data_IF_703527637528
#
_entry.id   IF_703527637528
#
_cell.length_a   1.000
_cell.length_b   1.000
_cell.length_c   1.000
_cell.angle_alpha   90.00
_cell.angle_beta   90.00
_cell.angle_gamma   90.00
#
_symmetry.space_group_name_H-M   'P 1'
#
loop_
_entity.id
_entity.type
_entity.pdbx_description
1 polymer ?
#
# COMPACT_ATOMS: atom_id res chain seq x y z
N UNK A 1 14.47 10.95 -19.43
CA UNK A 1 15.70 10.28 -19.34
C UNK A 1 15.39 9.02 -18.03
N UNK A 2 15.23 9.81 -16.53
CA UNK A 2 14.60 9.25 -15.55
C UNK A 2 13.66 8.14 -15.47
N UNK A 3 12.24 8.63 -15.74
CA UNK A 3 11.22 7.76 -16.34
C UNK A 3 11.59 6.28 -16.98
N UNK A 4 12.62 6.52 -17.71
CA UNK A 4 12.35 5.75 -19.18
C UNK A 4 13.05 4.28 -18.50
N UNK A 5 14.51 4.76 -18.19
CA UNK A 5 15.48 4.31 -17.80
C UNK A 5 15.77 4.29 -16.05
N UNK A 6 16.00 5.20 -15.76
CA UNK A 6 16.57 5.32 -14.75
C UNK A 6 16.07 5.11 -13.50
N UNK A 7 15.19 5.23 -13.26
CA UNK A 7 14.23 4.79 -12.59
C UNK A 7 14.74 3.45 -11.89
N UNK A 8 14.56 2.84 -13.27
CA UNK A 8 14.46 1.23 -12.91
C UNK A 8 16.02 1.38 -12.57
N UNK A 9 17.22 1.69 -13.39
CA UNK A 9 18.73 1.40 -12.45
C UNK A 9 18.81 1.93 -10.87
N UNK A 10 17.77 2.97 -10.60
CA UNK A 10 17.90 3.17 -8.96
C UNK A 10 17.31 2.36 -8.42
N UNK A 11 15.90 2.11 -8.63
CA UNK A 11 15.37 0.46 -7.85
C UNK A 11 16.32 -0.42 -7.65
N UNK A 12 16.61 -1.04 -8.93
CA UNK A 12 17.80 -1.53 -8.77
C UNK A 12 19.11 -1.51 -7.69
N UNK A 13 19.77 -0.35 -7.78
CA UNK A 13 20.79 -0.49 -7.12
C UNK A 13 20.61 0.08 -5.64
N UNK A 14 19.62 0.35 -5.00
CA UNK A 14 18.93 0.66 -4.03
C UNK A 14 18.16 -0.71 -3.59
N UNK A 15 17.33 -1.55 -4.25
CA UNK A 15 16.84 -2.46 -4.00
C UNK A 15 18.30 -4.16 -3.46
N UNK A 16 18.85 -4.10 -4.33
CA UNK A 16 19.76 -5.40 -4.05
C UNK A 16 20.51 -5.27 -2.99
N UNK A 17 21.07 -3.97 -2.31
CA UNK A 17 21.57 -3.91 -1.50
C UNK A 17 20.55 -4.21 0.36
N UNK A 18 19.63 -3.00 -0.35
CA UNK A 18 18.78 -4.27 1.05
C UNK A 18 18.35 -5.35 1.00
N UNK A 19 18.16 -5.74 0.01
CA UNK A 19 17.74 -7.18 0.22
C UNK A 19 18.83 -8.26 0.36
N UNK A 20 20.00 -7.78 0.64
CA UNK A 20 21.30 -8.08 1.07
C UNK A 20 21.22 -8.32 2.89
N UNK A 21 21.15 -6.84 2.98
CA UNK A 21 21.41 -6.45 4.32
C UNK A 21 20.14 -7.33 5.57
N UNK A 22 19.34 -7.05 4.86
CA UNK A 22 17.50 -7.65 5.37
C UNK A 22 17.40 -9.20 5.99
N UNK A 23 18.23 -9.49 4.42
CA UNK A 23 18.12 -11.14 4.29
C UNK A 23 18.11 -12.03 5.49
N UNK A 24 18.79 -12.03 6.38
CA UNK A 24 18.96 -12.57 7.94
C UNK A 24 17.27 -12.37 8.33
N UNK A 25 17.33 -11.03 8.63
CA UNK A 25 16.19 -10.65 9.16
C UNK A 25 14.62 -11.82 8.26
N UNK A 26 14.58 -11.58 7.18
CA UNK A 26 13.68 -12.28 6.17
C UNK A 26 13.48 -13.65 6.78
N UNK A 27 14.57 -13.92 6.54
CA UNK A 27 14.99 -15.59 6.91
C UNK A 27 14.13 -16.31 8.56
N UNK A 28 14.55 -15.24 9.34
CA UNK A 28 13.75 -15.20 10.62
C UNK A 28 12.56 -15.00 10.62
N UNK A 29 11.61 -14.39 9.84
CA UNK A 29 10.32 -13.85 9.90
C UNK A 29 9.91 -15.05 9.31
N UNK A 30 10.58 -15.79 7.96
CA UNK A 30 9.72 -16.89 7.94
C UNK A 30 10.32 -18.06 8.58
N UNK A 31 11.20 -18.17 9.18
CA UNK A 31 11.09 -19.27 10.53
C UNK A 31 9.86 -19.11 11.06
N UNK A 32 9.65 -17.98 11.80
CA UNK A 32 8.69 -17.34 12.64
C UNK A 32 7.41 -17.71 12.34
N UNK A 33 7.08 -17.10 11.11
CA UNK A 33 5.45 -17.25 10.41
C UNK A 33 5.68 -19.14 10.25
N UNK A 34 6.46 -20.01 9.78
CA UNK A 34 6.17 -21.31 10.05
C UNK A 34 6.08 -21.89 11.23
N UNK A 35 6.72 -21.35 11.78
CA UNK A 35 6.64 -22.48 13.38
C UNK A 35 5.06 -22.21 14.15
N UNK A 36 5.01 -20.61 13.87
CA UNK A 36 3.73 -20.31 14.85
C UNK A 36 2.06 -20.82 14.26
N UNK A 37 2.13 -21.18 12.99
CA UNK A 37 1.15 -20.92 12.79
C UNK A 37 1.10 -22.24 10.78
N UNK A 38 -0.02 -23.33 10.85
CA UNK A 38 0.06 -24.16 9.71
C UNK A 38 -0.11 -23.67 8.46
N UNK A 39 0.69 -24.02 7.05
CA UNK A 39 0.31 -23.49 5.48
C UNK A 39 1.74 -22.86 5.11
N UNK A 40 1.40 -22.09 4.15
CA UNK A 40 2.94 -20.95 3.28
C UNK A 40 3.35 -19.96 4.32
N UNK A 41 4.47 -19.94 4.11
CA UNK A 41 5.19 -18.60 4.41
C UNK A 41 5.02 -17.42 4.19
N UNK A 42 4.27 -17.50 2.80
CA UNK A 42 4.12 -16.13 2.18
C UNK A 42 2.82 -16.11 1.78
N UNK A 43 1.76 -14.93 1.91
CA UNK A 43 0.76 -14.87 1.25
C UNK A 43 1.19 -14.08 -0.28
N UNK A 44 0.20 -15.04 -1.02
CA UNK A 44 0.42 -14.22 -2.31
C UNK A 44 -1.15 -13.67 -2.45
N UNK A 45 -1.04 -12.39 -3.35
CA UNK A 45 -2.38 -12.10 -3.90
C UNK A 45 -2.29 -11.24 -5.19
N UNK A 46 -3.21 -11.25 -5.74
CA UNK A 46 -3.21 -10.61 -7.44
C UNK A 46 -3.35 -9.41 -7.19
N UNK A 47 -2.34 -8.13 -7.57
CA UNK A 47 -2.79 -6.70 -7.70
C UNK A 47 -2.90 -5.97 -9.17
N UNK A 48 -3.53 -4.83 -9.35
CA UNK A 48 -2.85 -4.10 -10.18
C UNK A 48 -1.29 -3.85 -10.69
N UNK A 49 -0.94 -3.68 -11.37
CA UNK A 49 0.63 -3.10 -12.21
C UNK A 49 0.63 -2.46 -13.04
N UNK A 50 1.12 -2.12 -13.88
CA UNK A 50 1.66 -0.90 -14.97
C UNK A 50 0.78 -1.29 -16.37
N UNK A 51 -0.17 -0.02 -16.42
CA UNK A 51 -1.25 -0.30 -17.75
C UNK A 51 -2.50 -1.49 -17.19
N UNK A 52 -2.60 -1.52 -16.40
CA UNK A 52 -3.83 -2.70 -15.74
C UNK A 52 -3.85 -3.95 -15.28
N UNK A 53 -2.47 -4.40 -15.99
CA UNK A 53 -1.59 -6.01 -16.56
C UNK A 53 -1.83 -6.10 -14.44
N UNK A 54 -2.31 -7.52 -14.37
CA UNK A 54 -2.13 -7.61 -12.91
C UNK A 54 -0.71 -8.59 -12.51
N UNK A 55 -0.33 -8.73 -11.32
CA UNK A 55 0.72 -9.65 -11.11
C UNK A 55 0.55 -10.01 -9.73
N UNK A 56 1.46 -11.02 -9.25
CA UNK A 56 1.08 -11.61 -8.11
C UNK A 56 2.44 -10.57 -7.18
N UNK A 57 1.51 -10.36 -5.82
CA UNK A 57 2.36 -9.73 -5.03
C UNK A 57 2.94 -10.57 -3.81
N UNK A 58 4.07 -10.61 -3.01
CA UNK A 58 4.16 -11.34 -1.52
C UNK A 58 4.72 -10.72 -0.87
N UNK A 59 4.00 -11.02 0.29
CA UNK A 59 4.30 -10.79 1.94
C UNK A 59 4.14 -11.84 2.81
N UNK A 60 4.63 -11.75 3.90
CA UNK A 60 4.53 -12.31 4.84
C UNK A 60 3.13 -12.72 5.29
N UNK A 61 3.18 -14.21 5.89
CA UNK A 61 1.71 -14.34 6.18
C UNK A 61 1.74 -14.15 7.53
N UNK A 62 0.83 -13.04 7.94
CA UNK A 62 0.75 -12.56 9.01
C UNK A 62 -0.92 -12.69 10.17
N UNK A 63 -1.34 -14.19 9.61
CA UNK A 63 -2.66 -14.45 9.98
C UNK A 63 -2.92 -15.74 9.82
N UNK A 64 -3.41 -16.24 10.61
CA UNK A 64 -4.01 -18.22 10.49
C UNK A 64 -4.84 -18.15 9.00
N UNK A 65 -4.32 -19.19 8.38
CA UNK A 65 -4.38 -19.90 7.01
C UNK A 65 -5.97 -20.26 7.30
N UNK A 66 -7.17 -19.82 7.08
CA UNK A 66 -8.40 -19.88 6.98
C UNK A 66 -8.64 -19.05 5.23
N UNK A 67 -9.79 -19.80 4.69
CA UNK A 67 -10.43 -19.16 3.39
C UNK A 67 -11.25 -17.71 3.25
N UNK A 68 -10.68 -17.01 2.79
CA UNK A 68 -11.44 -16.24 3.49
C UNK A 68 -12.06 -15.11 1.67
N UNK A 69 -12.80 -14.02 1.80
CA UNK A 69 -13.68 -13.79 0.61
C UNK A 69 -12.08 -12.18 0.55
N UNK A 70 -11.50 -11.80 -0.50
CA UNK A 70 -10.64 -11.04 -0.40
C UNK A 70 -10.58 -9.69 -0.05
N UNK A 71 -11.92 -8.99 -0.22
CA UNK A 71 -12.53 -7.74 -0.06
C UNK A 71 -12.04 -7.04 0.99
N UNK A 72 -12.01 -7.28 2.38
CA UNK A 72 -11.47 -6.91 3.67
C UNK A 72 -10.51 -6.61 3.92
N UNK A 73 -10.30 -5.06 4.56
CA UNK A 73 -9.33 -4.16 4.66
C UNK A 73 -8.88 -4.74 6.44
N UNK A 74 -8.14 -5.50 6.70
CA UNK A 74 -7.76 -5.73 8.01
C UNK A 74 -7.62 -5.01 8.61
N UNK A 75 -8.32 -4.19 9.56
CA UNK A 75 -7.80 -3.91 10.98
C UNK A 75 -6.47 -3.87 11.51
N UNK A 76 -6.00 -3.07 12.19
CA UNK A 76 -5.14 -3.85 13.66
C UNK A 76 -5.65 -4.09 14.56
N UNK A 77 -5.45 -5.07 15.29
CA UNK A 77 -6.15 -5.72 16.38
C UNK A 77 -7.10 -7.57 15.93
N UNK A 78 -7.39 -7.68 14.89
CA UNK A 78 -8.11 -8.10 14.02
C UNK A 78 -7.82 -9.53 14.94
N UNK A 79 -8.19 -10.44 15.79
CA UNK A 79 -8.09 -12.00 16.45
C UNK A 79 -7.23 -12.67 15.40
N UNK A 80 -7.46 -13.02 14.56
CA UNK A 80 -7.05 -14.28 13.96
C UNK A 80 -5.30 -13.46 12.78
N UNK A 81 -5.00 -12.10 13.31
CA UNK A 81 -3.80 -12.12 13.10
C UNK A 81 -2.86 -12.73 14.23
N UNK A 82 -1.54 -13.45 14.02
CA UNK A 82 -0.87 -14.07 14.83
C UNK A 82 0.04 -13.04 15.50
N UNK A 83 1.22 -13.70 16.14
CA UNK A 83 2.09 -13.25 17.57
C UNK A 83 2.70 -12.32 17.04
N UNK A 84 3.74 -13.30 15.88
CA UNK A 84 4.67 -12.76 14.72
C UNK A 84 4.19 -11.49 13.94
N UNK A 85 2.57 -11.99 13.51
CA UNK A 85 2.27 -11.68 12.85
C UNK A 85 1.73 -9.95 13.18
N UNK A 86 1.91 -9.72 14.19
CA UNK A 86 1.52 -8.37 15.10
C UNK A 86 2.91 -7.61 14.74
N UNK A 87 4.07 -7.81 15.42
CA UNK A 87 5.20 -7.50 14.96
C UNK A 87 5.94 -7.14 13.35
N UNK A 88 5.60 -8.05 12.53
CA UNK A 88 5.90 -8.32 11.16
C UNK A 88 4.97 -6.86 10.69
N UNK A 89 3.94 -6.64 11.03
CA UNK A 89 2.87 -5.30 10.61
C UNK A 89 3.43 -4.54 11.19
N UNK A 90 3.50 -4.51 12.66
CA UNK A 90 3.94 -3.11 12.99
C UNK A 90 5.09 -2.63 12.44
N UNK A 91 6.30 -3.28 11.69
CA UNK A 91 7.46 -2.86 11.49
C UNK A 91 7.08 -2.75 9.60
N UNK A 92 6.29 -3.04 9.35
CA UNK A 92 5.82 -2.85 8.02
C UNK A 92 6.85 -4.47 7.42
N UNK A 93 7.77 -5.55 7.93
CA UNK A 93 8.31 -6.50 7.58
C UNK A 93 7.76 -7.36 6.68
N UNK A 94 6.22 -7.76 7.00
CA UNK A 94 5.61 -8.51 6.19
C UNK A 94 5.48 -8.00 4.72
N UNK A 95 5.66 -6.68 4.32
CA UNK A 95 5.72 -6.43 3.05
C UNK A 95 7.05 -6.19 2.57
N UNK A 96 8.05 -7.00 3.02
CA UNK A 96 9.56 -6.84 2.59
C UNK A 96 9.48 -8.03 1.33
N UNK A 97 9.00 -9.22 1.23
CA UNK A 97 8.87 -10.12 -0.12
C UNK A 97 8.68 -9.48 -1.13
N UNK A 98 8.34 -8.40 -1.45
CA UNK A 98 7.73 -7.09 -2.55
C UNK A 98 9.09 -6.73 -3.12
N UNK A 99 10.19 -7.10 -2.42
CA UNK A 99 11.28 -6.45 -2.67
C UNK A 99 11.42 -7.42 -3.82
N UNK A 100 11.26 -8.69 -3.71
CA UNK A 100 10.99 -9.49 -4.85
C UNK A 100 9.93 -9.30 -6.25
N UNK A 101 9.27 -8.61 -6.00
CA UNK A 101 8.20 -8.00 -6.93
C UNK A 101 9.29 -6.84 -8.18
N UNK A 102 9.97 -6.21 -7.18
CA UNK A 102 10.85 -5.30 -7.73
C UNK A 102 12.03 -5.69 -8.49
N UNK A 103 12.66 -6.48 -7.80
CA UNK A 103 13.88 -7.40 -8.54
C UNK A 103 13.30 -7.57 -9.91
N UNK A 104 12.15 -8.05 -10.15
CA UNK A 104 11.49 -8.83 -11.21
C UNK A 104 10.80 -7.90 -12.02
N UNK A 105 11.03 -6.64 -11.62
CA UNK A 105 9.86 -5.67 -12.28
C UNK A 105 9.13 -4.80 -12.39
N UNK A 106 7.79 -6.13 -11.55
CA UNK A 106 6.85 -5.64 -11.52
C UNK A 106 6.42 -4.82 -10.61
N UNK A 107 7.39 -4.48 -9.57
CA UNK A 107 6.91 -3.01 -8.59
C UNK A 107 8.36 -2.31 -8.86
N UNK A 108 8.39 -1.09 -8.58
CA UNK A 108 9.10 0.07 -7.91
C UNK A 108 9.27 0.11 -6.60
N UNK A 109 10.26 1.05 -5.63
CA UNK A 109 10.60 1.06 -4.51
C UNK A 109 9.24 1.89 -4.40
N UNK A 110 9.40 2.76 -5.30
CA UNK A 110 8.42 4.13 -5.11
C UNK A 110 7.40 4.36 -6.10
N UNK A 111 6.20 3.93 -6.00
CA UNK A 111 5.19 4.67 -6.94
C UNK A 111 3.78 4.16 -6.16
N UNK A 112 2.39 4.79 -6.85
CA UNK A 112 1.21 4.16 -6.35
C UNK A 112 1.34 2.85 -5.64
N UNK A 113 0.26 2.73 -4.75
CA UNK A 113 0.04 1.54 -3.89
C UNK A 113 -0.70 0.72 -4.96
N UNK A 114 -0.20 -0.76 -4.98
CA UNK A 114 -0.88 -1.46 -5.48
C UNK A 114 -2.30 -1.72 -5.16
N UNK A 115 -3.61 -1.96 -5.98
CA UNK A 115 -4.86 -2.06 -5.73
C UNK A 115 -5.24 -3.34 -5.89
N UNK A 116 -6.18 -3.87 -5.29
CA UNK A 116 -6.66 -4.92 -6.17
C UNK A 116 -7.51 -4.95 -7.66
N UNK A 117 -7.93 -5.66 -8.32
CA UNK A 117 -7.99 -5.66 -9.46
C UNK A 117 -9.52 -5.50 -9.89
N UNK A 118 -10.33 -5.79 -8.89
CA UNK A 118 -11.85 -4.90 -8.63
C UNK A 118 -11.87 -3.39 -8.80
N UNK A 119 -10.99 -2.52 -7.73
CA UNK A 119 -11.29 -1.29 -7.94
C UNK A 119 -10.42 -0.72 -8.95
N UNK A 120 -10.63 -1.16 -9.89
CA UNK A 120 -9.97 -0.38 -11.67
C UNK A 120 -11.28 -0.09 -11.97
N UNK A 121 -12.54 -0.62 -11.16
CA UNK A 121 -14.13 -0.06 -11.58
C UNK A 121 -14.89 1.08 -11.06
N UNK A 122 -13.66 1.57 -9.73
CA UNK A 122 -14.37 2.55 -9.20
C UNK A 122 -12.93 3.96 -9.59
N UNK A 123 -12.23 3.12 -10.36
CA UNK A 123 -11.56 4.47 -10.92
C UNK A 123 -11.70 5.86 -11.54
N UNK A 124 -11.68 7.08 -11.01
CA UNK A 124 -11.75 8.51 -11.81
C UNK A 124 -10.56 8.70 -12.35
N UNK A 125 -10.49 9.83 -13.08
CA UNK A 125 -9.55 10.24 -13.79
C UNK A 125 -8.02 10.04 -13.40
N UNK A 126 -7.71 10.31 -11.88
CA UNK A 126 -6.49 10.16 -11.55
C UNK A 126 -6.09 9.05 -11.02
N UNK A 127 -7.38 8.00 -10.15
CA UNK A 127 -7.06 6.42 -10.23
C UNK A 127 -6.96 6.47 -11.85
N UNK A 128 -6.99 6.11 -13.07
CA UNK A 128 -6.25 5.75 -14.19
C UNK A 128 -5.01 6.35 -14.24
N UNK A 129 -4.49 7.41 -13.89
CA UNK A 129 -3.44 7.80 -14.46
C UNK A 129 -2.07 7.32 -13.39
N UNK A 130 -3.05 6.73 -12.41
CA UNK A 130 -1.98 5.68 -10.94
C UNK A 130 -1.09 4.12 -12.11
N UNK A 131 -2.13 4.02 -12.90
CA UNK A 131 -1.87 2.77 -13.66
C UNK A 131 -0.69 3.16 -14.71
N UNK A 132 -0.79 4.55 -15.35
CA UNK A 132 0.41 4.75 -16.01
C UNK A 132 2.34 4.17 -15.51
N UNK A 133 2.43 4.17 -14.30
CA UNK A 133 3.56 3.59 -13.75
C UNK A 133 3.42 2.54 -13.17
N UNK A 134 4.52 1.81 -12.65
CA UNK A 134 4.83 0.39 -11.92
C UNK A 134 4.58 1.00 -10.38
N UNK A 135 3.88 0.14 -10.09
CA UNK A 135 3.46 -0.02 -7.99
C UNK A 135 4.81 0.13 -7.39
N UNK A 136 4.35 1.49 -6.26
CA UNK A 136 5.96 1.20 -5.47
C UNK A 136 5.31 0.53 -4.41
N UNK A 137 6.60 0.08 -3.20
CA UNK A 137 6.46 -0.80 -2.24
C UNK A 137 6.47 0.54 -0.75
N UNK A 138 6.66 2.20 -1.63
CA UNK A 138 6.03 3.19 -1.22
C UNK A 138 5.73 4.42 -1.71
N UNK A 139 4.92 5.25 -1.29
CA UNK A 139 4.61 6.06 -2.59
C UNK A 139 3.84 7.35 -1.90
N UNK A 140 3.50 8.97 -2.94
CA UNK A 140 3.47 9.68 -2.45
C UNK A 140 1.99 9.52 -1.34
N UNK A 141 0.94 9.03 -1.91
CA UNK A 141 -0.08 8.89 -1.23
C UNK A 141 0.44 8.28 0.14
N UNK A 142 1.20 7.14 0.31
CA UNK A 142 1.37 6.61 1.80
C UNK A 142 2.08 7.50 2.56
N UNK A 143 3.00 8.60 2.31
CA UNK A 143 3.72 9.41 2.94
C UNK A 143 2.76 10.67 3.35
N UNK A 144 1.85 10.49 2.54
CA UNK A 144 0.67 11.60 2.78
C UNK A 144 -0.14 11.16 4.09
N UNK A 145 -0.38 9.94 4.56
CA UNK A 145 -1.57 9.93 5.39
C UNK A 145 -2.06 8.31 5.26
N UNK A 146 -1.34 8.01 4.16
CA UNK A 146 -2.11 6.28 3.74
C UNK A 146 -3.99 6.05 4.07
N UNK A 147 -3.98 5.40 4.91
CA UNK A 147 -5.22 4.61 5.32
C UNK A 147 -6.12 6.09 5.94
N UNK A 148 -5.42 7.07 6.75
CA UNK A 148 -6.84 8.23 7.20
C UNK A 148 -7.06 9.17 6.04
N UNK A 149 -6.44 8.75 4.70
CA UNK A 149 -6.94 9.54 3.31
C UNK A 149 -7.81 8.87 2.59
N UNK A 150 -9.14 9.73 2.35
CA UNK A 150 -10.11 8.48 1.67
C UNK A 150 -9.66 7.97 -0.07
N UNK A 151 -10.31 7.37 -0.89
CA UNK A 151 -9.51 6.40 -1.83
C UNK A 151 -9.54 7.92 -3.04
N UNK A 152 -10.81 8.69 -3.25
CA UNK A 152 -10.00 9.95 -4.36
C UNK A 152 -8.63 10.76 -3.86
N UNK A 153 -8.73 10.94 -2.43
CA UNK A 153 -7.10 11.78 -2.15
C UNK A 153 -5.95 10.84 -2.43
N UNK A 154 -5.85 9.30 -2.14
CA UNK A 154 -5.17 8.47 -2.45
C UNK A 154 -4.39 8.16 -4.22
N UNK A 155 -5.57 8.89 -4.90
CA UNK A 155 -5.47 8.72 -6.32
C UNK A 155 -5.22 9.81 -6.72
N UNK A 156 -5.31 11.18 -6.11
CA UNK A 156 -4.76 12.67 -6.20
C UNK A 156 -3.46 12.61 -6.14
N UNK A 157 -3.17 11.71 -4.96
CA UNK A 157 -1.51 11.63 -4.72
C UNK A 157 -0.60 11.38 -5.28
N UNK A 158 -1.35 9.59 -5.86
CA UNK A 158 -0.54 8.34 -6.84
C UNK A 158 -0.71 9.30 -8.03
N UNK A 159 -1.67 10.31 -8.79
CA UNK A 159 -1.31 11.03 -9.73
C UNK A 159 -0.48 12.33 -9.53
N UNK A 160 -0.72 12.55 -8.92
CA UNK A 160 0.73 13.54 -8.47
C UNK A 160 2.15 13.19 -8.45
N UNK A 161 2.20 12.08 -8.15
CA UNK A 161 3.64 11.54 -8.30
C UNK A 161 4.09 10.80 -9.74
N UNK A 162 2.71 10.15 -10.71
CA UNK A 162 2.93 9.57 -11.72
C UNK A 162 3.59 11.31 -12.38
N UNK A 163 2.74 12.69 -12.24
CA UNK A 163 2.75 13.61 -13.01
C UNK A 163 4.39 14.35 -13.19
N UNK A 164 5.00 14.31 -11.97
CA UNK A 164 6.27 15.07 -11.49
C UNK A 164 6.82 14.20 -10.98
N UNK A 165 7.37 12.63 -11.70
CA UNK A 165 8.22 11.72 -11.46
C UNK A 165 9.65 12.39 -11.49
N UNK A 166 10.71 12.35 -10.27
CA UNK A 166 11.77 12.59 -10.78
C UNK A 166 12.99 11.80 -9.70
N UNK A 167 13.69 11.80 -9.88
CA UNK A 167 14.78 11.15 -8.69
C UNK A 167 14.63 11.83 -7.39
N UNK A 168 14.58 13.27 -7.46
CA UNK A 168 14.71 14.05 -5.72
C UNK A 168 13.41 14.02 -5.45
N UNK A 169 12.58 13.10 -6.32
CA UNK A 169 11.01 12.85 -5.60
C UNK A 169 11.22 11.63 -4.88
N UNK A 170 11.73 10.63 -5.48
CA UNK A 170 11.46 9.19 -5.14
C UNK A 170 12.51 9.42 -3.37
N UNK A 171 13.74 9.78 -3.88
CA UNK A 171 14.67 9.76 -2.75
C UNK A 171 13.60 10.80 -1.36
N UNK A 172 13.52 11.94 -1.47
CA UNK A 172 12.27 12.38 -0.37
C UNK A 172 10.94 11.52 0.21
N UNK A 173 10.79 10.41 -1.26
CA UNK A 173 9.83 9.57 -0.70
C UNK A 173 9.98 8.62 -0.03
N UNK A 174 11.45 7.95 0.18
CA UNK A 174 12.12 7.00 0.69
C UNK A 174 12.30 7.67 2.15
N UNK A 175 13.00 9.02 2.21
CA UNK A 175 13.45 9.22 3.34
C UNK A 175 12.07 9.54 4.64
N UNK A 176 11.14 10.01 3.51
CA UNK A 176 9.64 10.44 4.45
C UNK A 176 9.20 8.74 4.85
N UNK A 177 9.08 7.57 4.22
CA UNK A 177 9.12 6.33 4.46
C UNK A 177 9.53 6.18 5.65
N UNK A 178 10.60 6.50 5.83
CA UNK A 178 11.75 5.62 7.32
C UNK A 178 11.13 6.48 8.31
N UNK A 179 10.51 7.95 8.31
CA UNK A 179 10.14 8.87 9.39
C UNK A 179 8.78 8.13 9.69
N UNK A 180 8.00 7.86 8.61
CA UNK A 180 6.28 7.03 8.61
C UNK A 180 6.43 6.34 9.72
N UNK A 181 7.27 4.94 9.25
CA UNK A 181 7.55 3.82 9.71
C UNK A 181 8.05 4.45 11.17
N UNK A 182 8.63 5.08 11.53
CA UNK A 182 9.58 4.89 12.78
C UNK A 182 8.32 5.87 13.91
N UNK A 183 7.54 7.21 13.22
CA UNK A 183 7.05 8.20 14.01
C UNK A 183 5.64 8.05 14.08
N UNK A 184 4.71 6.82 13.19
CA UNK A 184 3.32 6.76 12.45
C UNK A 184 2.80 7.26 12.14
N UNK A 185 2.03 6.73 10.81
CA UNK A 185 1.17 7.52 9.58
C UNK A 185 0.58 8.74 10.07
N UNK A 186 0.10 8.72 11.35
CA UNK A 186 -0.94 10.43 11.61
C UNK A 186 -0.63 11.53 11.62
N UNK A 187 0.80 11.36 11.97
CA UNK A 187 1.96 12.73 12.08
C UNK A 187 2.00 13.31 10.94
N UNK A 188 1.66 12.49 9.40
CA UNK A 188 1.88 12.83 7.91
C UNK A 188 0.69 13.20 7.86
N UNK A 189 -0.50 13.18 8.13
CA UNK A 189 -1.53 13.45 7.76
C UNK A 189 -1.48 15.07 6.62
N UNK A 190 -1.94 15.00 5.21
CA UNK A 190 -1.91 16.08 5.22
C UNK A 190 -3.52 16.24 5.14
N UNK A 191 -4.24 17.76 4.89
CA UNK A 191 -5.26 18.06 4.44
C UNK A 191 -5.63 17.28 3.19
N UNK A 192 -6.85 16.83 3.15
CA UNK A 192 -7.36 16.40 2.12
C UNK A 192 -7.88 17.09 1.06
N UNK A 193 -8.06 16.96 -0.25
CA UNK A 193 -7.93 17.65 -1.60
C UNK A 193 -9.72 17.54 -1.80
N UNK A 194 -10.23 18.77 -0.72
CA UNK A 194 -11.41 18.46 -1.03
C UNK A 194 -11.64 18.94 -2.52
N UNK A 195 -12.59 17.99 -2.84
CA UNK A 195 -13.60 18.84 -4.25
C UNK A 195 -14.35 18.84 -3.88
N UNK A 196 -15.20 20.11 -4.16
CA UNK A 196 -16.11 20.82 -3.32
C UNK A 196 -17.48 20.52 -3.84
N UNK A 197 -17.50 19.68 -4.94
CA UNK A 197 -18.54 18.82 -5.77
C UNK A 197 -19.11 17.43 -4.75
N UNK A 198 -18.17 16.94 -4.44
CA UNK A 198 -18.15 15.72 -3.58
C UNK A 198 -18.32 15.50 -2.31
N UNK A 199 -18.13 16.77 -1.48
CA UNK A 199 -18.49 16.82 0.28
C UNK A 199 -20.47 17.07 0.29
N UNK A 200 -20.71 17.61 -0.71
CA UNK A 200 -22.21 17.88 -0.88
C UNK A 200 -22.96 16.61 -0.83
N UNK A 201 -22.57 15.80 -1.61
CA UNK A 201 -23.17 14.32 -2.09
C UNK A 201 -23.20 13.54 -0.53
N UNK A 202 -21.69 13.55 -0.15
CA UNK A 202 -21.77 12.87 1.20
C UNK A 202 -22.29 12.80 2.31
N UNK A 203 -22.48 14.52 2.61
CA UNK A 203 -23.23 15.10 3.67
C UNK A 203 -24.48 15.06 4.04
N UNK A 204 -25.51 15.16 2.33
CA UNK A 204 -26.57 15.17 2.07
C UNK A 204 -27.01 13.50 2.17
N UNK A 205 -26.26 12.44 1.66
CA UNK A 205 -26.33 11.04 2.08
C UNK A 205 -26.87 10.49 3.41
N UNK A 206 -25.51 11.17 4.14
CA UNK A 206 -25.71 11.32 5.60
C UNK A 206 -26.77 11.63 6.55
N UNK A 207 -27.65 12.92 5.99
CA UNK A 207 -28.58 13.61 6.75
C UNK A 207 -29.65 13.15 6.37
N UNK A 208 -30.00 11.89 6.25
CA UNK A 208 -31.39 11.33 6.18
C UNK A 208 -32.17 11.38 7.51
N UNK A 209 -33.15 11.34 7.55
CA UNK A 209 -34.41 11.46 8.70
C UNK A 209 -33.98 10.62 9.19
N UNK A 210 -33.73 11.00 10.69
CA UNK A 210 -34.18 10.19 11.68
C UNK A 210 -35.50 10.04 12.62
N UNK A 211 -35.99 9.17 11.94
CA UNK A 211 -37.65 9.29 12.35
C UNK A 211 -37.60 8.75 13.62
N UNK A 212 -37.76 10.04 14.94
CA UNK A 212 -38.26 9.56 16.36
C UNK A 212 -39.61 9.15 15.85
N UNK A 213 -39.71 7.66 15.71
CA UNK A 213 -41.26 7.68 16.51
C UNK A 213 -41.04 6.19 17.25
N UNK A 214 -40.77 6.66 18.29
CA UNK A 214 -41.77 5.69 19.37
C UNK A 214 -41.49 6.27 20.81
N UNK A 215 -42.29 6.68 21.19
CA UNK A 215 -43.22 7.06 22.41
C UNK A 215 -44.89 6.73 22.64
N UNK A 216 -45.53 6.37 22.62
CA UNK A 216 -46.28 5.69 23.79
C UNK A 216 -46.31 4.50 24.06
#
# INVERSE_FOLDING_TARGET
MYRSFGKRLFDLLVCLPIVLAVSPVLLLAAALVKLESRGPVFFVQERLGRYGRTFLTYKFRTMTHRKREATAEILPGHSEVTRSGHWLRRFKIDEFPQLLNILNGDMSLVGPRPALPDHINEYNEDGLKRLLERPGMTGLSQVSGNIYLSWPDRWFYDAQYVKRLSLLKDATIIIKTVAVVLLGEERFLKKPHADPEQTSETEAANSGPHDHRHAA
#
